data_IF_267811908181
#
_entry.id   IF_267811908181
#
_cell.length_a   1.000
_cell.length_b   1.000
_cell.length_c   1.000
_cell.angle_alpha   90.00
_cell.angle_beta   90.00
_cell.angle_gamma   90.00
#
_symmetry.space_group_name_H-M   'P 1'
#
loop_
_entity.id
_entity.type
_entity.pdbx_description
1 polymer ?
#
# COMPACT_ATOMS: atom_id res chain seq x y z
N UNK A 1 27.20 8.39 9.83
CA UNK A 1 26.39 7.20 10.55
C UNK A 1 25.02 8.05 10.60
N UNK A 2 25.03 9.24 10.80
CA UNK A 2 23.57 9.99 10.73
C UNK A 2 22.66 9.73 9.56
N UNK A 3 23.37 9.79 8.44
CA UNK A 3 22.36 9.41 7.18
C UNK A 3 22.00 8.01 6.67
N UNK A 4 22.66 7.39 7.35
CA UNK A 4 22.24 5.52 7.31
C UNK A 4 20.95 5.45 8.01
N UNK A 5 20.98 6.54 9.29
CA UNK A 5 19.93 6.04 10.43
C UNK A 5 19.29 6.58 9.91
N UNK A 6 19.26 7.80 9.62
CA UNK A 6 17.92 9.19 8.14
C UNK A 6 17.58 8.09 6.91
N UNK A 7 17.91 7.68 6.56
CA UNK A 7 17.93 6.53 5.42
C UNK A 7 16.87 5.59 5.52
N UNK A 8 17.19 4.74 6.49
CA UNK A 8 16.66 3.95 7.76
C UNK A 8 14.94 3.96 8.08
N UNK A 9 15.07 5.49 9.09
CA UNK A 9 13.96 6.10 9.25
C UNK A 9 13.13 6.43 8.11
N UNK A 10 13.15 6.99 7.14
CA UNK A 10 12.70 7.03 6.21
C UNK A 10 11.64 6.63 5.28
N UNK A 11 12.50 5.40 5.31
CA UNK A 11 12.05 4.07 4.03
C UNK A 11 10.90 3.65 5.28
N UNK A 12 11.32 3.11 6.46
CA UNK A 12 10.76 2.79 7.79
C UNK A 12 9.21 3.79 7.54
N UNK A 13 8.94 4.72 7.55
CA UNK A 13 8.08 5.75 7.52
C UNK A 13 7.66 5.31 6.52
N UNK A 14 7.76 5.11 4.90
CA UNK A 14 6.99 4.74 3.65
C UNK A 14 6.32 3.26 3.68
N UNK A 15 7.52 2.37 4.18
CA UNK A 15 6.71 1.30 4.14
C UNK A 15 5.19 1.24 5.33
N UNK A 16 6.05 1.93 6.28
CA UNK A 16 4.50 2.20 7.81
C UNK A 16 3.55 2.52 6.73
N UNK A 17 3.31 3.58 6.29
CA UNK A 17 2.20 4.08 5.25
C UNK A 17 1.64 3.72 4.67
N UNK A 18 2.70 2.57 3.58
CA UNK A 18 1.60 2.09 2.19
C UNK A 18 0.73 0.76 3.30
N UNK A 19 1.62 0.05 4.43
CA UNK A 19 1.10 -0.89 5.21
C UNK A 19 0.17 -0.26 5.98
N UNK A 20 0.21 0.61 6.46
CA UNK A 20 -1.44 1.29 6.14
C UNK A 20 -2.45 1.52 5.55
N UNK A 21 -2.09 2.24 4.44
CA UNK A 21 -2.86 2.04 3.26
C UNK A 21 -3.59 0.88 2.48
N UNK A 22 -2.80 -0.64 2.84
CA UNK A 22 -3.22 -1.41 2.10
C UNK A 22 -4.46 -1.91 3.18
N UNK A 23 -4.19 -2.05 4.39
CA UNK A 23 -5.13 -2.50 5.68
C UNK A 23 -6.37 -1.39 5.24
N UNK A 24 -6.17 -0.50 5.34
CA UNK A 24 -7.33 0.89 5.20
C UNK A 24 -8.13 0.14 4.39
N UNK A 25 -8.02 0.00 3.16
CA UNK A 25 -8.45 -0.07 1.64
C UNK A 25 -9.22 -2.12 1.59
N UNK A 26 -8.31 -2.54 2.63
CA UNK A 26 -8.75 -3.89 2.87
C UNK A 26 -9.89 -3.77 3.68
N UNK A 27 -9.93 -3.28 4.84
CA UNK A 27 -10.93 -2.95 5.94
C UNK A 27 -12.59 -2.18 5.20
N UNK A 28 -11.98 -1.36 4.05
CA UNK A 28 -13.81 -1.04 3.75
C UNK A 28 -14.17 -2.13 2.37
N UNK A 29 -13.25 -3.02 1.83
CA UNK A 29 -13.79 -4.13 0.82
C UNK A 29 -14.39 -4.84 1.70
N UNK A 30 -13.47 -5.09 2.82
CA UNK A 30 -14.39 -6.15 4.36
C UNK A 30 -15.87 -6.03 4.09
N UNK A 31 -16.19 -4.57 4.63
CA UNK A 31 -17.29 -3.92 4.32
C UNK A 31 -18.31 -4.68 3.63
N UNK A 32 -17.76 -4.80 2.02
CA UNK A 32 -18.57 -4.74 1.21
C UNK A 32 -18.45 -3.12 0.37
N UNK A 33 -17.74 -2.48 0.91
CA UNK A 33 -17.58 -1.22 -0.10
C UNK A 33 -17.13 -1.30 -1.41
N UNK A 34 -17.22 -0.41 -2.44
CA UNK A 34 -17.05 -0.76 -3.79
C UNK A 34 -15.26 -0.16 -3.90
N UNK A 35 -14.67 -1.04 -4.58
CA UNK A 35 -13.33 -0.66 -4.94
C UNK A 35 -12.83 0.43 -5.38
N UNK A 36 -13.62 1.38 -5.53
CA UNK A 36 -12.97 2.88 -6.31
C UNK A 36 -12.88 3.36 -4.33
N UNK A 37 -14.12 3.21 -3.85
CA UNK A 37 -14.09 3.51 -2.44
C UNK A 37 -12.57 3.05 -1.47
N UNK A 38 -12.34 1.62 -1.97
CA UNK A 38 -11.04 1.49 -1.10
C UNK A 38 -9.68 1.84 -1.73
N UNK A 39 -9.48 2.15 -3.11
CA UNK A 39 -8.56 2.73 -3.85
C UNK A 39 -8.70 4.21 -3.06
N UNK A 40 -9.90 5.08 -2.81
CA UNK A 40 -9.69 6.66 -2.64
C UNK A 40 -8.78 6.61 -1.41
N UNK A 41 -9.93 5.47 -0.49
CA UNK A 41 -9.03 5.22 1.00
C UNK A 41 -6.88 5.34 1.09
N UNK A 42 -7.33 4.44 0.33
CA UNK A 42 -5.73 3.95 0.18
C UNK A 42 -5.05 5.38 -0.16
N UNK A 43 -4.88 5.91 -0.82
CA UNK A 43 -4.40 6.90 -2.12
C UNK A 43 -4.80 8.37 -1.04
N UNK A 44 -5.63 8.22 0.46
CA UNK A 44 -5.29 9.49 1.31
C UNK A 44 -4.49 8.69 1.77
N UNK A 45 -4.37 7.93 2.37
CA UNK A 45 -3.05 7.60 3.34
C UNK A 45 -1.58 7.34 2.69
N UNK A 46 -1.59 6.93 1.35
CA UNK A 46 -0.25 7.00 1.05
C UNK A 46 0.40 7.88 -0.59
N UNK A 47 -0.69 8.82 -0.69
CA UNK A 47 -0.54 9.50 -1.92
C UNK A 47 -0.85 9.23 -3.09
N UNK A 48 -1.32 9.56 -4.37
CA UNK A 48 -1.40 9.39 -5.50
C UNK A 48 -0.47 8.29 -6.64
N UNK A 49 0.68 8.18 -5.95
CA UNK A 49 1.66 7.80 -6.67
C UNK A 49 2.14 6.20 -6.22
N UNK A 50 1.27 5.61 -6.12
CA UNK A 50 1.21 4.30 -5.63
C UNK A 50 -0.13 3.54 -6.80
N UNK A 51 0.03 2.54 -7.19
CA UNK A 51 -0.11 1.24 -8.14
C UNK A 51 -1.59 0.86 -6.86
N UNK A 52 -2.55 0.61 -7.13
CA UNK A 52 -3.62 -0.25 -6.61
C UNK A 52 -3.98 -1.68 -7.39
N UNK A 53 -3.56 -2.76 -6.69
CA UNK A 53 -3.45 -4.02 -7.00
C UNK A 53 -5.04 -4.47 -6.18
N UNK A 54 -5.84 -5.03 -6.55
CA UNK A 54 -7.22 -5.89 -5.66
C UNK A 54 -7.25 -7.19 -6.53
N UNK A 55 -6.96 -8.37 -5.44
CA UNK A 55 -7.63 -9.89 -5.86
C UNK A 55 -8.31 -10.12 -5.11
N UNK A 56 -9.54 -11.14 -5.60
CA UNK A 56 -10.16 -11.62 -5.02
C UNK A 56 -9.86 -13.51 -4.67
N UNK A 57 -9.99 -14.25 -3.78
CA UNK A 57 -9.81 -15.29 -3.75
C UNK A 57 -10.56 -15.96 -2.53
N UNK A 58 -11.60 -16.84 -3.16
CA UNK A 58 -12.23 -17.40 -1.28
C UNK A 58 -12.80 -17.07 -0.51
N UNK A 59 -13.69 -16.10 -0.85
CA UNK A 59 -14.33 -14.85 0.30
C UNK A 59 -13.00 -14.20 0.90
N UNK A 60 -11.54 -14.14 0.45
CA UNK A 60 -10.96 -12.86 1.00
C UNK A 60 -10.62 -12.21 -0.35
N UNK A 61 -10.71 -10.82 0.02
CA UNK A 61 -9.72 -9.50 -0.62
C UNK A 61 -8.55 -9.64 -0.02
N UNK A 62 -7.32 -9.26 -1.31
CA UNK A 62 -6.23 -8.73 -1.22
C UNK A 62 -5.97 -7.75 -1.74
N UNK A 63 -5.54 -6.69 -0.84
CA UNK A 63 -5.14 -5.54 -1.42
C UNK A 63 -3.71 -5.82 -1.59
N UNK A 64 -2.63 -5.08 -2.65
CA UNK A 64 -1.22 -4.87 -2.82
C UNK A 64 -1.35 -2.89 -3.48
N UNK A 65 -0.50 -2.58 -2.82
CA UNK A 65 -0.01 -1.16 -2.82
C UNK A 65 1.35 -1.23 -3.29
N UNK A 66 1.86 -0.27 -4.45
CA UNK A 66 3.39 -0.63 -5.18
C UNK A 66 3.24 0.93 -5.24
N UNK A 67 4.73 1.45 -4.66
CA UNK A 67 5.34 2.73 -4.99
C UNK A 67 6.64 2.39 -5.21
N UNK A 68 7.09 3.06 -6.67
CA UNK A 68 8.30 3.63 -7.50
C UNK A 68 8.91 4.52 -6.73
N UNK A 69 10.16 4.21 -6.26
CA UNK A 69 10.87 5.20 -5.48
C UNK A 69 12.25 5.23 -6.28
N UNK A 70 12.47 6.50 -6.91
CA UNK A 70 13.68 6.91 -7.41
C UNK A 70 14.22 7.39 -6.38
N UNK A 71 15.78 6.66 -6.51
CA UNK A 71 16.74 7.36 -5.50
C UNK A 71 18.16 8.36 -6.40
N UNK A 72 18.21 9.45 -6.05
CA UNK A 72 18.94 10.14 -7.09
C UNK A 72 20.43 9.97 -5.84
N UNK A 73 21.30 9.47 -6.24
CA UNK A 73 22.67 9.34 -6.19
C UNK A 73 23.43 9.54 -7.07
N UNK A 74 25.15 9.59 -6.75
CA UNK A 74 26.01 9.02 -7.81
C UNK A 74 25.62 8.22 -8.94
N UNK A 75 24.68 7.15 -9.07
CA UNK A 75 23.91 6.62 -9.51
C UNK A 75 22.49 6.74 -9.42
N UNK A 76 21.64 6.75 -10.00
CA UNK A 76 20.37 6.64 -10.56
C UNK A 76 19.62 5.01 -9.99
N UNK A 77 18.92 4.89 -8.89
CA UNK A 77 18.65 3.39 -8.86
C UNK A 77 16.94 3.46 -8.63
N UNK A 78 16.68 3.11 -9.53
CA UNK A 78 15.14 2.40 -9.44
C UNK A 78 15.11 1.44 -8.38
N UNK A 79 14.03 1.57 -7.47
CA UNK A 79 13.91 0.39 -6.54
C UNK A 79 12.24 0.47 -6.13
N UNK A 80 11.40 -0.34 -5.69
CA UNK A 80 10.01 -0.41 -5.78
C UNK A 80 9.69 -0.61 -4.72
N UNK A 81 8.80 -0.23 -3.59
CA UNK A 81 8.11 -0.09 -2.33
C UNK A 81 7.02 -1.00 -2.15
N UNK A 82 6.38 -2.01 -1.89
CA UNK A 82 5.13 -3.16 -1.81
C UNK A 82 5.08 -2.95 -0.62
N UNK A 83 3.51 -3.30 -0.40
CA UNK A 83 2.55 -3.12 1.04
C UNK A 83 1.34 -4.78 0.41
N UNK A 84 1.39 -5.74 1.55
CA UNK A 84 0.01 -5.89 1.25
C UNK A 84 -0.94 -6.03 2.33
N UNK A 85 -2.14 -6.08 2.26
CA UNK A 85 -2.95 -6.39 2.91
C UNK A 85 -4.40 -7.74 2.83
N UNK A 86 -4.63 -8.46 3.56
CA UNK A 86 -5.85 -9.51 3.63
C UNK A 86 -6.91 -9.15 4.12
N UNK A 87 -8.11 -9.21 4.01
CA UNK A 87 -9.58 -9.21 4.72
C UNK A 87 -10.22 -10.41 4.28
N UNK A 88 -11.30 -10.82 5.24
CA UNK A 88 -12.05 -11.79 4.41
C UNK A 88 -14.02 -10.86 4.48
N UNK A 89 -14.11 -10.69 3.38
CA UNK A 89 -15.92 -10.09 3.17
C UNK A 89 -16.20 -11.26 3.68
N UNK A 90 -17.17 -10.30 4.02
CA UNK A 90 -18.29 -10.80 4.79
C UNK A 90 -19.43 -11.02 3.96
N UNK A 91 -20.31 -12.09 3.03
CA UNK A 91 -21.60 -12.34 2.21
C UNK A 91 -20.63 -11.63 1.18
N UNK A 92 -20.45 -12.28 0.03
CA UNK A 92 -20.75 -12.00 -1.70
C UNK A 92 -22.30 -12.85 -1.89
N UNK A 93 -23.63 -11.88 -1.83
CA UNK A 93 -24.70 -12.37 -2.14
C UNK A 93 -24.89 -13.22 -3.69
#
# INVERSE_FOLDING_TARGET
MLLLVLSLGLHGAAQVTLESGARAAARELARGEDPASAEAAARRITGEEVSFQLSHDQGYVTVELVRPVRVLGWVEVAMTQDAQATARVEDLP
#
